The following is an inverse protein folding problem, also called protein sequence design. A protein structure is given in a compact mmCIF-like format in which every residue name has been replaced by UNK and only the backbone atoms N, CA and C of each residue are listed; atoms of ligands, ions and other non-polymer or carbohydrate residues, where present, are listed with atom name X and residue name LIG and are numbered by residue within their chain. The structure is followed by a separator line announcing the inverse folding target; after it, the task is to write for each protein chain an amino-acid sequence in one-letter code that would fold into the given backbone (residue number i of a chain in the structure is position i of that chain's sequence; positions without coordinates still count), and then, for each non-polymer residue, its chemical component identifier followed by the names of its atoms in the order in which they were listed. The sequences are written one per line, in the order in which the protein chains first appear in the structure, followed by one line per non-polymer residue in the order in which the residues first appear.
data_IF_401417764339
#
_entry.id   IF_401417764339
#
_cell.length_a   1.000
_cell.length_b   1.000
_cell.length_c   1.000
_cell.angle_alpha   90.00
_cell.angle_beta   90.00
_cell.angle_gamma   90.00
#
_symmetry.space_group_name_H-M   'P 1'
#
loop_
_entity.id
_entity.type
_entity.pdbx_description
1 polymer ?
#
# COMPACT_ATOMS: atom_id res chain seq x y z
N UNK A 1 -31.67 1.86 -35.14
CA UNK A 1 -30.34 2.58 -35.79
C UNK A 1 -29.20 1.86 -34.80
N UNK A 2 -29.08 0.54 -34.97
CA UNK A 2 -28.24 0.02 -33.56
C UNK A 2 -27.35 -0.79 -35.07
N UNK A 3 -26.71 -0.64 -35.74
CA UNK A 3 -25.97 -1.36 -36.53
C UNK A 3 -24.77 -1.00 -37.18
N UNK A 4 -24.19 0.18 -35.92
CA UNK A 4 -22.66 1.05 -37.04
C UNK A 4 -21.19 0.35 -35.62
N UNK A 5 -22.14 -0.08 -34.40
CA UNK A 5 -21.42 -0.24 -33.61
C UNK A 5 -20.73 -1.46 -33.26
N UNK A 6 -20.78 -2.61 -33.78
CA UNK A 6 -20.32 -4.06 -33.70
C UNK A 6 -19.59 -4.15 -34.94
N UNK A 7 -19.62 -3.80 -36.05
CA UNK A 7 -18.50 -3.75 -36.94
C UNK A 7 -17.26 -2.87 -36.56
N UNK A 8 -17.18 -2.47 -36.23
CA UNK A 8 -15.72 -1.66 -35.43
C UNK A 8 -14.36 -2.86 -34.54
N UNK A 9 -15.22 -3.57 -34.18
CA UNK A 9 -14.53 -4.39 -33.00
C UNK A 9 -13.04 -5.36 -33.33
N UNK A 10 -12.92 -5.18 -34.97
CA UNK A 10 -11.82 -5.56 -35.67
C UNK A 10 -11.14 -4.92 -35.87
N UNK A 11 -11.47 -3.61 -36.45
CA UNK A 11 -10.90 -2.63 -37.37
C UNK A 11 -9.73 -1.66 -36.75
N UNK A 12 -9.16 -2.06 -35.42
CA UNK A 12 -8.41 -1.26 -34.86
C UNK A 12 -7.26 -1.91 -34.43
N UNK A 13 -6.97 -3.48 -34.50
CA UNK A 13 -6.05 -4.18 -33.94
C UNK A 13 -5.18 -4.98 -34.99
N UNK A 14 -3.98 -5.42 -34.94
CA UNK A 14 -2.91 -5.95 -36.39
C UNK A 14 -3.65 -7.69 -35.99
N UNK A 15 -3.95 -7.77 -37.28
CA UNK A 15 -4.52 -8.74 -37.73
C UNK A 15 -3.74 -9.48 -38.40
N UNK A 16 -2.33 -9.64 -38.35
CA UNK A 16 -0.87 -9.81 -38.64
C UNK A 16 -0.15 -10.82 -37.42
N UNK A 17 -0.64 -10.66 -36.17
CA UNK A 17 -0.71 -11.19 -34.99
C UNK A 17 -0.13 -11.23 -34.35
N UNK A 18 0.62 -9.60 -33.63
CA UNK A 18 0.79 -9.11 -32.13
C UNK A 18 -0.66 -8.92 -31.83
N UNK A 19 -1.89 -8.80 -31.87
CA UNK A 19 -2.52 -8.31 -31.36
C UNK A 19 -3.17 -6.64 -30.64
N UNK A 20 -1.95 -6.45 -30.76
CA UNK A 20 -1.86 -5.26 -30.50
C UNK A 20 -3.24 -4.09 -31.23
N UNK A 21 -3.23 -3.00 -30.45
CA UNK A 21 -4.39 -1.67 -31.43
C UNK A 21 -3.29 -1.05 -31.47
N UNK A 22 -3.91 -0.72 -33.37
CA UNK A 22 -2.68 -0.51 -34.79
C UNK A 22 -3.27 1.02 -33.90
N UNK A 23 -2.45 1.74 -33.87
CA UNK A 23 -2.06 3.46 -33.56
C UNK A 23 -2.77 4.03 -35.21
N UNK A 24 -3.28 5.60 -35.09
CA UNK A 24 -4.20 5.96 -36.42
C UNK A 24 -3.21 6.27 -37.45
N UNK A 25 -2.01 6.18 -37.51
CA UNK A 25 -1.06 6.42 -38.52
C UNK A 25 -1.02 4.97 -38.93
N UNK A 26 -0.73 3.59 -38.31
CA UNK A 26 -0.87 2.17 -38.56
C UNK A 26 -1.79 2.09 -39.34
N UNK A 27 -2.94 2.50 -38.84
CA UNK A 27 -4.46 1.96 -39.56
C UNK A 27 -4.27 3.20 -41.10
N UNK A 28 -3.38 3.93 -41.24
CA UNK A 28 -4.12 5.08 -42.60
C UNK A 28 -3.00 4.18 -43.41
N UNK A 29 -1.38 4.28 -42.67
CA UNK A 29 -0.32 3.78 -44.14
C UNK A 29 -0.51 2.63 -43.76
N UNK A 30 -1.14 1.65 -43.16
CA UNK A 30 -0.63 -0.03 -43.61
C UNK A 30 0.71 -0.19 -43.00
N UNK A 31 1.26 0.60 -42.61
CA UNK A 31 2.72 -0.07 -42.21
C UNK A 31 2.69 -0.14 -41.01
N UNK A 32 2.70 -1.85 -40.55
CA UNK A 32 2.83 -1.60 -39.01
C UNK A 32 4.08 -2.82 -38.61
N UNK A 33 5.12 -2.55 -38.24
CA UNK A 33 5.78 -3.08 -37.26
C UNK A 33 5.10 -4.07 -36.36
N UNK A 34 5.10 -5.31 -36.32
CA UNK A 34 4.72 -6.19 -35.28
C UNK A 34 5.89 -6.49 -33.87
N UNK A 35 7.01 -6.25 -34.74
CA UNK A 35 8.52 -6.73 -34.13
C UNK A 35 8.51 -5.25 -32.80
N UNK A 36 8.68 -4.61 -33.62
CA UNK A 36 9.03 -2.87 -33.33
C UNK A 36 7.89 -2.52 -31.80
N UNK A 37 6.48 -2.64 -32.19
CA UNK A 37 4.94 -2.67 -31.88
C UNK A 37 5.34 -3.39 -30.52
N UNK A 38 6.07 -4.70 -30.67
CA UNK A 38 6.06 -5.44 -29.52
C UNK A 38 7.17 -5.19 -28.37
N UNK A 39 8.28 -4.61 -29.36
CA UNK A 39 9.56 -4.26 -28.10
C UNK A 39 9.31 -2.88 -27.70
N UNK A 40 8.55 -1.67 -28.03
CA UNK A 40 7.95 -0.86 -26.94
C UNK A 40 7.22 -0.96 -26.28
N UNK A 41 5.92 -1.71 -26.57
CA UNK A 41 5.53 -1.91 -25.50
C UNK A 41 6.06 -3.26 -24.22
N UNK A 42 6.66 -4.07 -24.76
CA UNK A 42 7.42 -4.56 -23.80
C UNK A 42 7.76 -3.85 -22.48
N UNK A 43 8.76 -2.68 -23.69
CA UNK A 43 9.96 -1.59 -22.92
C UNK A 43 8.52 -1.03 -21.93
N UNK A 44 8.28 -0.53 -22.33
CA UNK A 44 6.95 0.57 -21.75
C UNK A 44 6.25 -0.64 -20.32
N UNK A 45 5.86 -1.71 -20.47
CA UNK A 45 5.64 -2.66 -19.36
C UNK A 45 6.48 -2.61 -18.07
N UNK A 46 7.92 -3.17 -18.83
CA UNK A 46 8.79 -2.95 -17.66
C UNK A 46 9.33 -2.03 -17.15
N UNK A 47 9.69 -0.86 -17.97
CA UNK A 47 9.27 0.66 -17.07
C UNK A 47 8.79 0.75 -16.31
N UNK A 48 7.23 0.56 -16.15
CA UNK A 48 5.86 0.40 -15.60
C UNK A 48 6.02 -0.69 -14.26
N UNK A 49 6.74 -1.70 -14.81
CA UNK A 49 7.01 -2.82 -13.72
C UNK A 49 7.80 -2.27 -12.70
N UNK A 50 9.04 -1.69 -12.60
CA UNK A 50 10.31 -1.27 -12.04
C UNK A 50 9.79 -0.16 -11.13
N UNK A 51 8.99 0.48 -12.04
CA UNK A 51 8.29 2.03 -11.50
C UNK A 51 7.52 1.34 -9.85
N UNK A 52 6.45 0.70 -10.56
CA UNK A 52 5.67 -0.01 -9.46
C UNK A 52 5.80 -0.81 -8.53
N UNK A 53 7.27 -1.41 -8.66
CA UNK A 53 7.74 -2.33 -7.54
C UNK A 53 8.55 -1.08 -6.77
N UNK A 54 9.13 -0.31 -7.32
CA UNK A 54 9.71 0.77 -6.01
C UNK A 54 8.61 1.33 -6.27
N UNK A 55 7.47 1.97 -6.37
CA UNK A 55 6.50 2.60 -5.36
C UNK A 55 6.35 2.01 -3.93
N UNK A 56 5.44 0.52 -4.55
CA UNK A 56 5.27 -0.48 -3.38
C UNK A 56 6.46 -0.43 -2.57
N UNK A 57 7.92 -0.89 -2.35
CA UNK A 57 9.07 -1.03 -2.02
C UNK A 57 8.81 0.17 -1.23
N UNK A 58 8.95 1.35 -1.71
CA UNK A 58 8.79 2.81 -0.78
C UNK A 58 7.53 2.75 -0.04
N UNK A 59 6.78 2.86 -0.37
CA UNK A 59 5.62 2.53 1.02
C UNK A 59 5.33 1.71 1.46
N UNK A 60 6.07 0.02 1.41
CA UNK A 60 6.46 -0.88 1.99
C UNK A 60 7.04 -0.30 3.67
N UNK A 61 8.14 0.52 3.19
CA UNK A 61 9.07 1.25 3.73
C UNK A 61 8.57 1.97 4.91
N UNK A 62 7.73 3.06 4.56
CA UNK A 62 7.15 4.10 5.06
C UNK A 62 5.42 3.23 6.30
N UNK A 63 5.20 2.73 6.14
CA UNK A 63 3.91 1.61 6.84
C UNK A 63 4.71 1.02 7.86
N UNK A 64 6.20 0.11 7.45
CA UNK A 64 6.72 0.11 8.44
C UNK A 64 7.24 0.39 9.25
N UNK A 65 8.02 1.65 9.27
CA UNK A 65 8.33 2.96 10.07
C UNK A 65 7.69 3.59 11.22
N UNK A 66 6.12 3.49 10.21
CA UNK A 66 4.72 4.27 11.07
C UNK A 66 4.53 2.78 11.78
N UNK A 67 4.42 1.72 11.18
CA UNK A 67 3.89 1.03 12.53
C UNK A 67 4.89 0.57 13.85
N UNK A 68 6.25 0.48 13.47
CA UNK A 68 7.40 0.41 14.42
C UNK A 68 7.39 1.49 15.65
N UNK A 69 7.17 3.10 15.34
CA UNK A 69 6.51 4.20 15.57
C UNK A 69 5.43 3.86 16.73
N UNK A 70 4.35 3.71 16.25
CA UNK A 70 3.36 3.19 16.68
C UNK A 70 2.76 2.68 17.30
N UNK A 71 3.48 1.11 17.41
CA UNK A 71 3.67 -0.05 18.31
C UNK A 71 4.55 0.57 19.69
N UNK A 72 5.62 1.77 19.18
CA UNK A 72 6.45 1.88 20.23
C UNK A 72 5.76 2.83 20.99
N UNK A 73 4.82 3.37 20.64
CA UNK A 73 4.00 4.44 21.27
C UNK A 73 2.94 3.61 22.49
N UNK A 74 2.75 2.76 21.49
CA UNK A 74 1.16 2.21 22.72
C UNK A 74 2.53 1.17 23.89
N UNK A 75 3.09 0.23 23.32
CA UNK A 75 3.88 0.04 24.73
C UNK A 75 4.42 0.98 25.69
N UNK A 76 5.16 2.01 25.28
CA UNK A 76 5.46 2.94 26.00
C UNK A 76 3.60 3.36 27.06
N UNK A 77 2.59 3.97 26.22
CA UNK A 77 1.81 4.46 27.53
C UNK A 77 1.32 2.68 28.18
N UNK A 78 0.89 1.60 28.08
CA UNK A 78 1.19 0.45 28.24
C UNK A 78 1.86 0.52 29.19
N UNK A 79 3.46 0.82 29.17
CA UNK A 79 3.96 0.07 30.87
C UNK A 79 4.10 1.78 31.93
N UNK A 80 3.33 2.92 31.22
CA UNK A 80 3.60 4.13 32.26
C UNK A 80 2.28 3.86 33.32
N UNK A 81 0.69 3.09 32.21
CA UNK A 81 0.04 3.01 32.82
C UNK A 81 0.33 1.75 33.77
N UNK A 82 0.86 0.57 34.00
CA UNK A 82 1.02 -0.26 34.75
C UNK A 82 2.02 0.14 35.60
N UNK A 83 3.20 0.89 35.77
CA UNK A 83 4.13 1.84 36.53
C UNK A 83 2.66 2.66 37.65
N UNK A 84 1.71 3.63 36.78
CA UNK A 84 1.15 4.24 37.98
C UNK A 84 -0.15 3.23 38.42
N UNK A 85 -0.20 1.85 38.00
CA UNK A 85 -1.12 1.25 38.86
C UNK A 85 -0.82 0.43 40.07
N UNK A 86 0.65 0.40 40.18
CA UNK A 86 1.98 -0.04 41.04
C UNK A 86 2.23 1.08 42.19
N UNK A 87 2.04 2.38 41.75
CA UNK A 87 1.84 3.47 42.48
C UNK A 87 1.03 3.64 43.56
N UNK A 88 -0.41 3.28 42.60
CA UNK A 88 -1.55 3.76 43.16
C UNK A 88 -1.78 2.47 44.41
N UNK A 89 -1.47 1.41 43.86
CA UNK A 89 -1.53 0.15 45.17
C UNK A 89 -1.04 0.38 46.11
N UNK A 90 0.94 0.50 45.94
CA UNK A 90 1.58 0.97 47.00
C UNK A 90 0.88 1.90 47.77
N UNK A 91 0.38 3.11 47.22
CA UNK A 91 -0.51 4.49 47.94
C UNK A 91 -1.55 3.63 48.62
N UNK A 92 -2.29 2.92 48.43
CA UNK A 92 -3.57 2.66 49.30
C UNK A 92 -2.95 1.79 49.88
N UNK A 93 -2.10 0.75 49.75
CA UNK A 93 -1.37 0.07 51.01
C UNK A 93 -1.04 0.51 52.10
N UNK A 94 0.20 1.75 52.00
CA UNK A 94 0.73 2.68 52.95
C UNK A 94 -0.91 3.75 53.85
N UNK A 95 -1.86 3.81 52.87
CA UNK A 95 -2.79 4.39 54.12
C UNK A 95 -3.60 3.52 54.80
N UNK A 96 -3.34 2.44 53.78
CA UNK A 96 -4.49 1.24 54.93
C UNK A 96 -3.88 0.50 55.94
N UNK A 97 -2.62 0.44 56.07
CA UNK A 97 -1.63 0.49 57.58
C UNK A 97 -1.75 1.41 58.20
N UNK A 98 -1.82 2.63 57.77
CA UNK A 98 -1.57 4.06 58.56
C UNK A 98 -2.78 4.07 59.41
N UNK A 99 -3.93 3.82 58.77
CA UNK A 99 -5.19 3.56 59.72
C UNK A 99 -5.33 2.62 60.41
N UNK A 100 -4.97 1.45 60.64
CA UNK A 100 -4.34 -0.01 61.65
C UNK A 100 -3.58 0.39 62.98
N UNK A 101 -3.34 1.62 62.91
CA UNK A 101 -2.71 2.09 64.36
C UNK A 101 -3.67 2.73 65.39
N UNK A 102 -4.06 1.63 66.05
CA UNK A 102 -4.74 2.46 67.22
C UNK A 102 -3.81 3.57 67.89
N UNK A 103 -4.54 4.82 68.07
CA UNK A 103 -3.99 6.17 68.59
C UNK A 103 -3.52 5.22 70.51
N UNK A 104 -2.76 4.31 71.00
CA UNK A 104 -2.51 4.02 72.19
C UNK A 104 -1.53 5.63 72.80
N UNK A 105 -2.58 6.96 72.99
CA UNK A 105 -2.34 7.32 74.61
C UNK A 105 -2.19 6.52 75.93
#
# INVERSE_FOLDING_TARGET
MESQTELQAGRGVCQRGCGLRLSGEDMSSGQHCCVEALRTVTEALEERSTTLEHETRMQRLRWNRREQSLLAQVTALQTEAQLSALQHQRRLHHLSSDLLLPDNT
#
